data_IF_340930200450
#
_entry.id   IF_340930200450
#
_cell.length_a   1.000
_cell.length_b   1.000
_cell.length_c   1.000
_cell.angle_alpha   90.00
_cell.angle_beta   90.00
_cell.angle_gamma   90.00
#
_symmetry.space_group_name_H-M   'P 1'
#
loop_
_entity.id
_entity.type
_entity.pdbx_description
1 polymer ?
#
# COMPACT_ATOMS: atom_id res chain seq x y z
N UNK A 1 22.35 19.09 -6.13
CA UNK A 1 22.44 17.77 -7.06
C UNK A 1 23.75 17.70 -8.12
N UNK A 2 24.74 18.98 -7.75
CA UNK A 2 25.65 19.68 -8.63
C UNK A 2 27.30 18.60 -8.22
N UNK A 3 26.88 17.96 -6.79
CA UNK A 3 28.31 17.28 -6.31
C UNK A 3 28.48 16.09 -6.62
N UNK A 4 27.45 15.08 -6.74
CA UNK A 4 27.47 13.89 -6.28
C UNK A 4 27.19 12.85 -7.66
N UNK A 5 26.85 13.53 -8.93
CA UNK A 5 26.65 12.45 -10.05
C UNK A 5 27.44 13.47 -11.47
N UNK A 6 28.72 13.19 -11.77
CA UNK A 6 29.73 14.20 -12.51
C UNK A 6 29.46 13.50 -14.16
N UNK A 7 28.71 12.50 -14.60
CA UNK A 7 28.75 12.34 -15.93
C UNK A 7 27.73 12.37 -16.38
N UNK A 8 26.70 13.47 -15.99
CA UNK A 8 25.65 13.91 -16.86
C UNK A 8 25.23 15.14 -16.35
N UNK A 9 24.17 15.98 -17.69
CA UNK A 9 24.24 17.11 -17.97
C UNK A 9 22.94 18.21 -17.75
N UNK A 10 22.72 18.97 -16.64
CA UNK A 10 21.00 19.49 -16.21
C UNK A 10 20.64 19.81 -17.74
N UNK A 11 19.41 19.78 -17.90
CA UNK A 11 18.43 19.87 -16.43
C UNK A 11 17.99 18.15 -16.72
N UNK A 12 18.60 17.48 -17.63
CA UNK A 12 18.22 15.51 -17.54
C UNK A 12 18.37 14.65 -15.66
N UNK A 13 19.13 15.19 -15.45
CA UNK A 13 19.64 14.61 -13.96
C UNK A 13 18.69 15.22 -12.83
N UNK A 14 18.20 16.11 -13.19
CA UNK A 14 17.33 16.57 -11.80
C UNK A 14 16.35 15.71 -12.04
N UNK A 15 15.70 15.63 -13.34
CA UNK A 15 14.37 14.92 -13.60
C UNK A 15 14.30 13.21 -13.59
N UNK A 16 15.40 12.88 -14.02
CA UNK A 16 15.35 11.55 -13.51
C UNK A 16 15.67 10.60 -11.92
N UNK A 17 16.20 11.85 -10.55
CA UNK A 17 16.77 11.79 -9.76
C UNK A 17 14.98 11.60 -9.10
N UNK A 18 14.34 12.80 -9.79
CA UNK A 18 12.92 13.16 -8.81
C UNK A 18 12.00 11.64 -9.33
N UNK A 19 12.81 11.11 -10.23
CA UNK A 19 11.28 10.07 -11.25
C UNK A 19 11.91 8.86 -10.39
N UNK A 20 13.19 8.63 -10.28
CA UNK A 20 13.34 7.81 -9.48
C UNK A 20 13.15 7.80 -7.58
N UNK A 21 12.86 8.52 -7.43
CA UNK A 21 12.50 9.05 -6.22
C UNK A 21 10.90 8.76 -5.95
N UNK A 22 10.50 9.27 -7.13
CA UNK A 22 9.08 8.96 -7.08
C UNK A 22 8.38 7.62 -7.49
N UNK A 23 9.01 6.97 -8.49
CA UNK A 23 8.43 5.81 -8.50
C UNK A 23 9.35 4.09 -7.45
N UNK A 24 10.09 5.29 -6.33
CA UNK A 24 10.49 4.21 -5.04
C UNK A 24 9.31 4.59 -4.03
N UNK A 25 8.81 5.73 -3.94
CA UNK A 25 7.53 6.41 -2.90
C UNK A 25 6.55 5.37 -3.61
N UNK A 26 5.94 5.36 -4.97
CA UNK A 26 5.06 4.70 -5.61
C UNK A 26 4.90 3.01 -4.75
N UNK A 27 6.48 2.80 -5.11
CA UNK A 27 6.30 1.49 -5.04
C UNK A 27 5.77 1.20 -3.31
N UNK A 28 6.43 1.92 -2.00
CA UNK A 28 6.13 2.04 -0.78
C UNK A 28 4.38 2.20 -0.94
N UNK A 29 4.22 3.00 -1.60
CA UNK A 29 2.83 3.30 -1.70
C UNK A 29 1.73 2.36 -1.86
N UNK A 30 2.22 1.53 -2.67
CA UNK A 30 1.08 0.28 -3.32
C UNK A 30 1.31 -1.16 -2.03
N UNK A 31 2.80 -0.62 -1.71
CA UNK A 31 2.83 -1.93 -0.65
C UNK A 31 2.23 -1.71 0.83
N UNK A 32 2.02 -2.69 0.98
CA UNK A 32 1.17 -3.41 2.19
C UNK A 32 1.93 -2.91 3.67
N UNK A 33 1.34 -1.79 4.48
CA UNK A 33 2.21 -1.64 5.49
C UNK A 33 2.79 -2.51 6.01
N UNK A 34 4.29 -2.37 6.45
CA UNK A 34 5.16 -3.99 7.14
C UNK A 34 4.36 -3.99 8.40
N UNK A 35 3.70 -3.10 9.27
CA UNK A 35 3.19 -3.95 10.68
C UNK A 35 1.81 -4.31 10.48
N UNK A 36 1.27 -4.34 9.08
CA UNK A 36 -0.48 -5.22 8.72
C UNK A 36 0.67 -6.18 8.46
N UNK A 37 1.46 -6.51 7.20
CA UNK A 37 2.50 -7.79 6.77
C UNK A 37 2.86 -9.04 8.13
N UNK A 38 3.61 -8.13 8.92
CA UNK A 38 4.12 -9.04 10.12
C UNK A 38 2.59 -9.61 10.68
N UNK A 39 1.63 -8.78 10.88
CA UNK A 39 0.36 -9.50 11.63
C UNK A 39 0.15 -10.62 11.22
N UNK A 40 -0.07 -10.18 9.49
CA UNK A 40 -0.18 -11.13 8.64
C UNK A 40 0.17 -12.28 8.79
N UNK A 41 1.59 -12.05 8.66
CA UNK A 41 2.24 -13.41 8.81
C UNK A 41 2.14 -14.19 10.01
N UNK A 42 2.18 -14.03 11.22
CA UNK A 42 1.94 -14.49 12.09
C UNK A 42 0.86 -15.01 12.79
N UNK A 43 -0.55 -14.62 11.85
CA UNK A 43 -1.61 -15.07 11.77
C UNK A 43 -1.49 -16.43 11.54
N UNK A 44 -0.98 -16.07 9.83
CA UNK A 44 -1.14 -17.58 8.96
C UNK A 44 -0.33 -18.61 9.77
N UNK A 45 0.89 -18.56 10.32
CA UNK A 45 1.50 -19.43 11.06
C UNK A 45 0.64 -20.02 12.13
N UNK A 46 0.07 -19.33 12.84
CA UNK A 46 -0.85 -20.05 14.13
C UNK A 46 -1.84 -20.46 13.86
N UNK A 47 -2.80 -19.88 12.24
CA UNK A 47 -3.90 -20.80 11.83
C UNK A 47 -3.20 -22.24 11.31
N UNK A 48 -1.76 -22.38 11.04
CA UNK A 48 -1.48 -23.22 10.43
C UNK A 48 -1.33 -24.54 11.47
N UNK A 49 -0.79 -24.39 12.70
CA UNK A 49 -0.09 -24.29 13.96
C UNK A 49 -1.60 -25.04 14.64
N UNK A 50 -2.91 -24.10 14.82
CA UNK A 50 -4.54 -24.74 15.17
C UNK A 50 -5.03 -25.87 14.50
N UNK A 51 -4.34 -25.91 13.14
CA UNK A 51 -4.83 -27.16 11.78
C UNK A 51 -4.02 -28.76 11.98
N UNK A 52 -3.32 -28.06 12.37
CA UNK A 52 -2.02 -29.56 12.70
C UNK A 52 -2.40 -29.78 14.33
N UNK A 53 -2.61 -28.95 15.15
CA UNK A 53 -3.40 -29.55 16.85
C UNK A 53 -4.95 -29.68 16.49
N UNK A 54 -5.68 -30.10 15.79
CA UNK A 54 -7.11 -30.16 15.68
C UNK A 54 -6.90 -31.44 15.33
N UNK A 55 -5.80 -32.07 14.74
CA UNK A 55 -5.60 -33.31 14.31
C UNK A 55 -5.46 -34.66 15.80
N UNK A 56 -4.80 -33.40 16.63
CA UNK A 56 -4.23 -34.38 18.18
C UNK A 56 -5.50 -34.16 19.15
N UNK A 57 -5.01 -35.26 20.29
CA UNK A 57 -6.23 -35.54 21.10
C UNK A 57 -5.92 -35.61 22.36
N UNK A 58 -5.02 -35.56 22.36
CA UNK A 58 -4.16 -35.07 24.29
C UNK A 58 -4.21 -34.08 25.11
N UNK A 59 -4.23 -34.16 26.36
CA UNK A 59 -4.73 -33.09 26.79
C UNK A 59 -3.64 -31.52 26.70
N UNK A 60 -2.61 -31.38 26.21
CA UNK A 60 -1.78 -30.60 26.08
C UNK A 60 -1.57 -29.93 24.68
N UNK A 61 -2.45 -30.70 23.68
CA UNK A 61 -2.80 -30.41 22.67
C UNK A 61 -4.02 -29.54 22.50
N UNK A 62 -4.56 -30.05 23.32
CA UNK A 62 -6.24 -29.37 23.66
C UNK A 62 -6.25 -27.78 24.21
N UNK A 63 -5.17 -27.91 25.52
CA UNK A 63 -4.51 -26.75 26.02
C UNK A 63 -3.63 -25.52 24.97
N UNK A 64 -2.55 -25.96 24.06
CA UNK A 64 -2.38 -25.50 23.16
C UNK A 64 -2.94 -24.77 21.83
N UNK A 65 -4.42 -25.53 21.43
CA UNK A 65 -5.04 -24.81 20.86
C UNK A 65 -5.76 -23.79 21.03
N UNK A 66 -6.35 -23.93 22.48
CA UNK A 66 -6.65 -22.69 22.85
C UNK A 66 -6.26 -21.74 23.24
N UNK A 67 -4.94 -21.83 23.36
CA UNK A 67 -3.86 -20.52 23.37
C UNK A 67 -4.07 -19.88 22.19
N UNK A 68 -3.57 -20.72 21.03
CA UNK A 68 -3.19 -20.28 19.84
C UNK A 68 -4.51 -19.76 19.45
N UNK A 69 -5.91 -20.25 19.76
CA UNK A 69 -6.78 -19.34 19.58
C UNK A 69 -7.36 -18.02 19.61
N UNK A 70 -6.58 -17.95 21.18
CA UNK A 70 -6.55 -16.69 21.93
C UNK A 70 -5.80 -15.47 20.91
N UNK A 71 -4.89 -16.14 20.93
CA UNK A 71 -3.47 -15.56 20.07
C UNK A 71 -3.75 -15.07 18.76
N UNK A 72 -4.98 -15.77 18.05
CA UNK A 72 -5.43 -15.24 16.77
C UNK A 72 -6.82 -14.36 16.85
N UNK A 73 -7.16 -14.74 18.22
CA UNK A 73 -8.21 -13.58 18.47
C UNK A 73 -7.28 -12.08 18.69
N UNK A 74 -6.69 -11.79 19.19
CA UNK A 74 -5.32 -10.90 19.99
C UNK A 74 -5.22 -10.00 18.76
N UNK A 75 -4.19 -10.61 17.77
CA UNK A 75 -4.08 -10.35 16.43
C UNK A 75 -4.56 -9.96 15.21
N UNK A 76 -6.47 -10.95 15.78
CA UNK A 76 -6.88 -10.15 14.63
C UNK A 76 -7.82 -8.57 15.03
N UNK A 77 -7.77 -8.52 16.41
CA UNK A 77 -8.00 -7.05 16.90
C UNK A 77 -6.99 -6.33 16.68
N UNK A 78 -5.99 -6.26 16.77
CA UNK A 78 -4.66 -5.41 16.10
C UNK A 78 -4.86 -5.35 14.42
N UNK A 79 -4.86 -6.26 13.59
CA UNK A 79 -4.96 -6.11 12.23
C UNK A 79 -6.64 -4.99 11.82
N UNK A 80 -7.44 -5.18 12.75
CA UNK A 80 -8.51 -4.61 12.09
C UNK A 80 -8.40 -3.21 11.91
N UNK A 81 -8.23 -2.01 13.14
CA UNK A 81 -7.49 -0.75 12.95
C UNK A 81 -6.98 -0.29 12.18
N UNK A 82 -5.89 -1.21 11.86
CA UNK A 82 -4.78 -1.04 10.93
C UNK A 82 -5.08 -1.29 9.36
N UNK A 83 -5.89 -2.46 9.23
CA UNK A 83 -6.70 -2.72 7.64
C UNK A 83 -7.46 -1.89 7.24
N UNK A 84 -8.30 -0.74 8.57
CA UNK A 84 -9.40 0.19 8.27
C UNK A 84 -9.14 1.35 7.88
N UNK A 85 -8.22 1.68 8.48
CA UNK A 85 -6.91 3.15 8.12
C UNK A 85 -6.09 2.60 6.46
N UNK A 86 -5.64 1.77 6.53
CA UNK A 86 -5.08 1.38 5.42
C UNK A 86 -5.72 1.36 4.10
N UNK A 87 -7.44 1.28 4.23
CA UNK A 87 -8.23 0.44 3.26
C UNK A 87 -8.73 2.13 2.93
N UNK A 88 -9.20 3.09 4.07
CA UNK A 88 -9.17 4.33 3.80
C UNK A 88 -8.32 5.32 3.58
N UNK A 89 -7.18 5.19 3.37
CA UNK A 89 -5.88 6.34 3.22
C UNK A 89 -6.00 5.63 1.77
N UNK A 90 -5.54 4.65 1.29
CA UNK A 90 -6.04 3.65 0.28
C UNK A 90 -7.61 4.59 -1.04
N UNK A 91 -8.19 4.71 -0.54
CA UNK A 91 -9.30 5.39 -1.07
C UNK A 91 -9.27 6.27 -1.47
N UNK A 92 -8.62 7.66 -0.68
CA UNK A 92 -8.32 8.82 -0.37
C UNK A 92 -7.26 8.75 -1.53
N UNK A 93 -6.27 7.93 -1.76
CA UNK A 93 -5.29 8.09 -2.86
C UNK A 93 -5.96 8.09 -4.39
N UNK A 94 -6.49 6.57 -4.89
CA UNK A 94 -7.19 6.67 -5.63
C UNK A 94 -8.49 7.75 -6.12
N UNK A 95 -9.43 8.13 -4.97
CA UNK A 95 -10.28 9.50 -5.19
C UNK A 95 -8.89 10.14 -5.51
N UNK A 96 -7.68 11.12 -5.46
CA UNK A 96 -7.03 11.79 -5.33
C UNK A 96 -6.50 12.00 -6.76
N UNK A 97 -6.19 10.65 -6.83
CA UNK A 97 -5.73 10.02 -9.13
C UNK A 97 -6.67 10.56 -9.78
N UNK A 98 -7.81 9.89 -9.23
CA UNK A 98 -8.72 10.34 -10.50
C UNK A 98 -9.49 11.65 -10.18
N UNK A 99 -9.46 12.36 -9.66
CA UNK A 99 -9.83 13.56 -9.89
C UNK A 99 -8.70 14.65 -10.39
N UNK A 100 -7.51 14.05 -10.30
CA UNK A 100 -6.00 14.79 -10.92
C UNK A 100 -6.46 14.57 -12.51
N UNK A 101 -6.85 13.11 -13.07
CA UNK A 101 -6.68 12.48 -14.36
C UNK A 101 -8.18 13.73 -14.83
N UNK A 102 -9.23 13.81 -14.00
CA UNK A 102 -10.55 14.29 -14.37
C UNK A 102 -10.26 16.00 -15.03
N UNK A 103 -9.05 16.59 -14.05
CA UNK A 103 -8.55 18.31 -13.67
C UNK A 103 -7.88 18.28 -15.41
N UNK A 104 -7.04 16.88 -15.70
CA UNK A 104 -5.87 16.97 -17.12
C UNK A 104 -6.59 16.71 -18.05
N UNK A 105 -7.73 16.00 -17.86
CA UNK A 105 -8.60 15.68 -19.37
C UNK A 105 -9.76 17.19 -19.30
N UNK A 106 -10.03 17.86 -18.48
CA UNK A 106 -10.62 19.40 -18.30
C UNK A 106 -9.63 20.56 -19.09
N UNK A 107 -8.29 20.12 -18.67
CA UNK A 107 -7.30 21.56 -19.40
C UNK A 107 -7.41 20.63 -21.04
N UNK A 108 -7.04 19.74 -21.40
CA UNK A 108 -6.38 19.36 -22.60
C UNK A 108 -7.94 19.32 -23.42
N UNK A 109 -8.98 19.32 -23.18
CA UNK A 109 -10.45 20.13 -23.40
C UNK A 109 -10.56 21.41 -23.85
N UNK A 110 -9.98 21.84 -23.20
CA UNK A 110 -9.91 23.90 -22.78
C UNK A 110 -8.95 23.96 -23.83
N UNK A 111 -7.93 23.72 -23.44
CA UNK A 111 -6.73 24.10 -24.39
C UNK A 111 -7.20 23.41 -26.04
N UNK A 112 -8.05 22.35 -26.51
CA UNK A 112 -8.23 21.84 -27.82
C UNK A 112 -9.24 22.58 -28.42
N UNK A 113 -10.71 23.55 -27.21
CA UNK A 113 -11.55 24.46 -27.65
C UNK A 113 -10.89 25.94 -28.04
N UNK A 114 -9.54 26.33 -27.74
CA UNK A 114 -9.45 27.28 -27.74
C UNK A 114 -8.47 27.25 -28.80
N UNK A 115 -7.56 26.56 -29.28
CA UNK A 115 -6.96 26.12 -30.47
C UNK A 115 -8.27 25.77 -31.67
N UNK A 116 -9.24 25.48 -31.47
CA UNK A 116 -10.01 25.47 -32.23
C UNK A 116 -10.90 26.65 -32.94
N UNK A 117 -10.98 27.91 -32.03
CA UNK A 117 -11.86 28.96 -31.86
C UNK A 117 -12.69 29.04 -31.89
N UNK A 118 -13.36 27.37 -30.32
CA UNK A 118 -15.21 27.40 -29.95
C UNK A 118 -14.84 28.14 -28.51
N UNK A 119 -14.81 29.82 -28.91
CA UNK A 119 -14.70 30.43 -27.93
C UNK A 119 -15.93 31.01 -28.12
N UNK A 120 -17.18 30.66 -28.24
CA UNK A 120 -18.50 31.10 -27.96
C UNK A 120 -19.51 31.02 -26.74
#
# INVERSE_FOLDING_TARGET
SDRYITTRFLPDKAIDLVDEACANTRVQLDSQPEAIDVLERQRLQLEIERKALEKEKDPASQQRKHDVEKQLADIAEQLKPLMAQYGAEKERIEEMKRLAQKKDKLQSKIEAAQRRGDVD
#
